data_IF_482493421557
#
_entry.id   IF_482493421557
#
_cell.length_a   1.000
_cell.length_b   1.000
_cell.length_c   1.000
_cell.angle_alpha   90.00
_cell.angle_beta   90.00
_cell.angle_gamma   90.00
#
_symmetry.space_group_name_H-M   'P 1'
#
loop_
_entity.id
_entity.type
_entity.pdbx_description
1 polymer ?
#
# COMPACT_ATOMS: atom_id res chain seq x y z
N UNK A 1 -4.16 -48.10 -17.41
CA UNK A 1 -2.76 -47.61 -17.53
C UNK A 1 -3.47 -46.04 -17.18
N UNK A 2 -3.86 -45.50 -15.89
CA UNK A 2 -4.04 -44.34 -15.90
C UNK A 2 -3.36 -43.07 -15.95
N UNK A 3 -2.99 -42.29 -17.02
CA UNK A 3 -2.03 -41.44 -16.80
C UNK A 3 -2.50 -39.75 -16.08
N UNK A 4 -2.52 -39.68 -14.85
CA UNK A 4 -2.60 -38.65 -13.67
C UNK A 4 -1.55 -37.50 -14.74
N UNK A 5 -2.54 -36.27 -15.15
CA UNK A 5 -1.72 -35.12 -15.31
C UNK A 5 -1.91 -33.70 -14.04
N UNK A 6 -0.73 -34.15 -13.87
CA UNK A 6 -0.18 -33.00 -12.88
C UNK A 6 -0.03 -32.03 -13.56
N UNK A 7 -0.97 -30.71 -13.09
CA UNK A 7 -0.59 -29.66 -13.21
C UNK A 7 0.49 -28.57 -12.52
N UNK A 8 1.31 -27.75 -12.89
CA UNK A 8 2.38 -27.13 -12.15
C UNK A 8 1.95 -25.84 -11.77
N UNK A 9 1.13 -25.71 -10.47
CA UNK A 9 1.06 -24.37 -9.92
C UNK A 9 2.30 -23.41 -10.06
N UNK A 10 2.41 -22.57 -11.22
CA UNK A 10 3.53 -21.58 -11.03
C UNK A 10 3.57 -20.10 -10.16
N UNK A 11 3.44 -20.53 -8.95
CA UNK A 11 4.34 -19.65 -8.26
C UNK A 11 5.17 -18.22 -8.78
N UNK A 12 4.24 -17.29 -9.21
CA UNK A 12 5.79 -16.31 -10.05
C UNK A 12 5.83 -15.33 -8.42
N UNK A 13 6.71 -15.67 -7.72
CA UNK A 13 6.66 -14.54 -6.63
C UNK A 13 8.25 -13.53 -7.38
N UNK A 14 7.61 -12.30 -7.75
CA UNK A 14 8.76 -11.20 -8.11
C UNK A 14 8.66 -10.60 -6.61
N UNK A 15 9.35 -10.49 -6.17
CA UNK A 15 9.57 -9.45 -5.05
C UNK A 15 11.02 -8.98 -5.10
N UNK A 16 11.00 -7.84 -6.03
CA UNK A 16 11.97 -6.47 -6.11
C UNK A 16 11.82 -5.64 -4.83
N UNK A 17 12.99 -6.28 -4.00
CA UNK A 17 13.40 -5.32 -2.94
C UNK A 17 13.74 -3.77 -3.42
N UNK A 18 12.52 -3.11 -3.41
CA UNK A 18 12.26 -1.39 -3.29
C UNK A 18 11.43 -1.01 -2.37
N UNK A 19 11.42 0.25 -2.07
CA UNK A 19 10.31 0.67 -1.13
C UNK A 19 9.39 0.69 -1.19
N UNK A 20 8.05 -0.08 -1.74
CA UNK A 20 6.99 -0.40 -2.52
C UNK A 20 7.04 -1.67 -2.63
N UNK A 21 6.13 -2.63 -2.05
CA UNK A 21 5.99 -4.01 -1.65
C UNK A 21 4.79 -4.10 -3.09
N UNK A 22 4.57 -4.41 -3.95
CA UNK A 22 4.24 -4.59 -5.06
C UNK A 22 3.56 -6.26 -5.50
N UNK A 23 2.13 -6.41 -5.11
CA UNK A 23 1.75 -7.46 -5.00
C UNK A 23 0.36 -7.76 -5.94
N UNK A 24 0.79 -9.10 -6.79
CA UNK A 24 -0.36 -8.98 -7.93
C UNK A 24 -0.34 -10.63 -8.06
N UNK A 25 -1.96 -11.41 -8.04
CA UNK A 25 -1.89 -12.18 -8.70
C UNK A 25 -3.42 -12.84 -8.59
N UNK A 26 -3.53 -13.90 -9.42
CA UNK A 26 -4.68 -14.22 -9.81
C UNK A 26 -5.87 -14.93 -8.67
N UNK A 27 -7.32 -14.13 -9.05
CA UNK A 27 -7.77 -14.95 -7.67
C UNK A 27 -8.28 -16.26 -8.19
N UNK A 28 -8.55 -16.89 -9.37
CA UNK A 28 -8.93 -17.90 -9.67
C UNK A 28 -8.16 -19.01 -11.19
N UNK A 29 -8.25 -19.90 -11.25
CA UNK A 29 -7.43 -20.95 -12.26
C UNK A 29 -7.57 -20.08 -13.74
N UNK A 30 -8.64 -19.62 -14.24
CA UNK A 30 -9.23 -19.33 -15.82
C UNK A 30 -8.44 -18.08 -15.73
N UNK A 31 -7.54 -17.26 -14.46
CA UNK A 31 -6.89 -15.64 -14.72
C UNK A 31 -7.98 -14.73 -15.55
N UNK A 32 -9.45 -15.09 -14.88
CA UNK A 32 -10.54 -14.07 -14.68
C UNK A 32 -10.73 -12.79 -13.92
N UNK A 33 -10.04 -13.03 -12.92
CA UNK A 33 -9.84 -12.27 -11.94
C UNK A 33 -8.28 -11.80 -11.15
N UNK A 34 -8.39 -10.53 -11.69
CA UNK A 34 -6.66 -10.19 -11.12
C UNK A 34 -6.79 -9.44 -9.84
N UNK A 35 -5.93 -9.56 -8.70
CA UNK A 35 -6.20 -8.48 -7.61
C UNK A 35 -4.42 -8.08 -8.18
N UNK A 36 -3.85 -6.27 -8.05
CA UNK A 36 -2.96 -6.28 -7.46
C UNK A 36 -2.92 -5.06 -6.05
N UNK A 37 -2.05 -4.73 -5.39
CA UNK A 37 -1.71 -4.17 -4.39
C UNK A 37 -0.08 -3.56 -4.34
N UNK A 38 -0.20 -2.01 -4.14
CA UNK A 38 0.89 -1.33 -3.83
C UNK A 38 1.09 -1.20 -2.79
N UNK A 39 2.17 -1.24 -1.74
CA UNK A 39 1.77 -0.37 -0.64
C UNK A 39 3.45 0.09 -0.38
N UNK A 40 3.56 1.58 -0.06
CA UNK A 40 5.11 2.00 0.94
C UNK A 40 5.06 2.71 1.57
N UNK A 41 5.54 3.24 2.84
CA UNK A 41 5.89 3.47 3.54
C UNK A 41 7.04 4.15 3.79
N UNK A 42 7.34 5.89 3.47
CA UNK A 42 7.91 7.15 3.87
C UNK A 42 8.17 7.76 5.29
N UNK A 43 9.29 7.65 5.57
CA UNK A 43 9.25 8.36 6.93
C UNK A 43 10.53 9.66 6.60
N UNK A 44 10.28 10.75 7.54
CA UNK A 44 10.97 12.00 7.75
C UNK A 44 11.24 11.96 9.09
N UNK A 45 12.89 12.14 8.73
CA UNK A 45 13.40 12.33 10.09
C UNK A 45 14.19 13.71 10.19
N UNK A 46 14.39 14.64 11.34
CA UNK A 46 15.03 15.71 11.51
C UNK A 46 16.58 15.32 11.24
N UNK A 47 17.42 15.82 10.65
CA UNK A 47 18.51 16.20 10.13
C UNK A 47 19.60 16.79 11.07
N UNK A 48 18.75 17.87 11.87
CA UNK A 48 19.37 18.80 12.62
C UNK A 48 18.81 19.06 13.74
N UNK A 49 19.59 19.97 14.83
CA UNK A 49 18.62 20.53 15.88
C UNK A 49 17.75 21.44 15.00
N UNK A 50 16.80 22.06 15.95
CA UNK A 50 16.00 23.38 15.79
C UNK A 50 16.62 24.39 16.06
N UNK A 51 16.73 25.55 15.13
CA UNK A 51 17.17 26.90 15.20
C UNK A 51 16.42 27.34 17.17
N UNK A 52 17.14 28.18 17.85
CA UNK A 52 16.44 28.58 19.32
C UNK A 52 15.49 29.24 18.82
N UNK A 53 15.01 30.03 17.94
CA UNK A 53 14.27 30.70 17.78
C UNK A 53 12.31 29.83 17.33
N UNK A 54 12.62 28.32 17.43
CA UNK A 54 11.68 27.33 16.54
C UNK A 54 11.04 26.77 17.68
N UNK A 55 9.99 26.50 18.21
CA UNK A 55 8.88 26.08 19.37
C UNK A 55 8.12 25.07 18.86
N UNK A 56 7.77 24.14 18.80
CA UNK A 56 8.58 23.36 20.07
C UNK A 56 10.00 22.89 19.15
N UNK A 57 11.25 22.95 19.76
CA UNK A 57 12.56 22.26 19.30
C UNK A 57 12.89 20.78 18.80
N UNK A 58 12.63 20.64 17.78
CA UNK A 58 13.45 19.37 17.43
C UNK A 58 14.68 19.01 17.70
N UNK A 59 15.12 17.37 17.88
CA UNK A 59 16.64 16.67 17.88
C UNK A 59 17.00 16.65 16.72
N UNK A 60 18.18 16.27 16.29
CA UNK A 60 18.71 15.33 15.50
C UNK A 60 18.23 13.66 15.37
N UNK A 61 17.51 13.04 14.46
CA UNK A 61 17.09 11.99 14.04
C UNK A 61 15.63 11.80 14.65
N UNK A 62 14.82 12.90 15.46
CA UNK A 62 13.60 12.92 15.34
C UNK A 62 13.06 12.06 14.40
N UNK A 63 11.83 11.83 14.24
CA UNK A 63 11.28 11.33 13.61
C UNK A 63 9.89 12.47 13.44
N UNK A 64 9.84 12.78 12.24
CA UNK A 64 9.00 13.94 12.24
C UNK A 64 7.44 13.91 11.55
N UNK A 65 7.35 12.41 10.55
CA UNK A 65 6.60 12.26 10.05
C UNK A 65 6.27 10.86 9.64
N UNK A 66 5.14 10.14 9.59
CA UNK A 66 5.63 8.75 8.68
C UNK A 66 4.48 9.21 7.93
N UNK A 67 4.44 8.51 6.39
CA UNK A 67 3.58 8.34 5.41
C UNK A 67 2.95 7.17 4.77
N UNK A 68 2.15 6.43 5.09
CA UNK A 68 1.61 5.32 4.41
C UNK A 68 0.65 5.34 3.35
N UNK A 69 0.84 5.18 2.03
CA UNK A 69 0.21 4.47 0.75
C UNK A 69 -0.25 3.54 0.11
N UNK A 70 -1.00 3.06 -0.18
CA UNK A 70 -1.83 2.08 -0.57
C UNK A 70 -2.87 2.02 -1.28
N UNK A 71 -2.44 1.26 -2.40
CA UNK A 71 -3.52 1.13 -3.63
C UNK A 71 -3.56 -0.02 -4.28
N UNK A 72 -4.92 -0.63 -3.91
CA UNK A 72 -5.01 -2.12 -4.36
C UNK A 72 -6.32 -2.05 -5.84
N UNK A 73 -5.87 -2.49 -6.39
CA UNK A 73 -6.79 -2.62 -7.84
C UNK A 73 -7.38 -4.24 -7.65
N UNK A 74 -8.40 -4.34 -8.27
CA UNK A 74 -9.41 -5.31 -8.23
C UNK A 74 -9.87 -5.27 -9.79
N UNK A 75 -9.63 -6.02 -11.13
CA UNK A 75 -10.03 -6.63 -12.16
C UNK A 75 -10.93 -7.63 -11.97
N UNK A 76 -11.73 -7.91 -13.09
CA UNK A 76 -12.64 -9.00 -13.13
C UNK A 76 -13.16 -8.99 -14.63
N UNK A 77 -12.97 -10.01 -15.41
CA UNK A 77 -14.03 -10.85 -16.87
C UNK A 77 -15.26 -11.76 -16.13
N UNK A 78 -16.01 -10.82 -16.36
CA UNK A 78 -17.50 -11.78 -16.34
C UNK A 78 -18.59 -12.44 -16.83
N UNK A 79 -17.85 -12.24 -18.17
CA UNK A 79 -18.64 -12.45 -19.73
C UNK A 79 -18.53 -14.33 -19.46
N UNK A 80 -18.04 -15.27 -18.95
CA UNK A 80 -17.77 -16.20 -18.84
C UNK A 80 -18.90 -16.71 -17.28
N UNK A 81 -19.66 -16.15 -16.65
CA UNK A 81 -20.07 -16.16 -15.56
C UNK A 81 -21.67 -15.83 -15.87
N UNK A 82 -21.75 -15.48 -16.84
CA UNK A 82 -23.07 -14.80 -17.14
C UNK A 82 -23.63 -15.81 -17.64
N UNK A 83 -25.39 -16.06 -17.53
CA UNK A 83 -26.37 -16.79 -18.08
C UNK A 83 -26.60 -16.23 -19.58
N UNK A 84 -26.53 -14.97 -19.71
CA UNK A 84 -26.74 -14.13 -21.25
C UNK A 84 -25.24 -13.81 -22.28
N UNK A 85 -25.35 -13.93 -23.17
CA UNK A 85 -24.09 -13.90 -23.89
C UNK A 85 -23.62 -11.62 -23.95
N UNK A 86 -23.08 -11.56 -23.00
CA UNK A 86 -22.35 -10.58 -23.12
C UNK A 86 -20.68 -10.86 -22.99
N UNK A 87 -19.97 -11.19 -24.18
CA UNK A 87 -19.03 -11.98 -24.84
C UNK A 87 -18.03 -10.47 -24.24
N UNK A 88 -18.25 -9.39 -23.95
CA UNK A 88 -17.18 -8.51 -23.10
C UNK A 88 -17.34 -7.64 -21.91
N UNK A 89 -17.96 -8.17 -20.76
CA UNK A 89 -18.27 -7.73 -19.83
C UNK A 89 -16.96 -8.14 -18.83
N UNK A 90 -16.67 -6.53 -18.30
CA UNK A 90 -15.81 -6.56 -17.18
C UNK A 90 -15.75 -5.34 -16.47
N UNK A 91 -14.52 -5.40 -15.41
CA UNK A 91 -15.16 -4.58 -14.22
C UNK A 91 -13.39 -3.96 -13.96
N UNK A 92 -13.16 -2.82 -13.43
CA UNK A 92 -11.96 -2.33 -12.51
C UNK A 92 -12.19 -1.52 -11.53
N UNK A 93 -12.32 -1.85 -10.48
CA UNK A 93 -12.10 -1.24 -9.11
C UNK A 93 -10.90 -0.96 -9.09
N UNK A 94 -10.23 0.47 -8.63
CA UNK A 94 -9.30 0.85 -8.27
C UNK A 94 -9.44 1.94 -7.14
N UNK A 95 -8.44 1.31 -5.74
CA UNK A 95 -9.06 2.59 -4.92
C UNK A 95 -7.20 3.12 -4.09
N UNK A 96 -7.34 4.28 -3.66
CA UNK A 96 -6.35 4.96 -3.17
C UNK A 96 -6.45 5.25 -1.37
N UNK A 97 -6.02 4.27 -0.86
CA UNK A 97 -5.73 4.70 0.47
C UNK A 97 -4.10 5.44 0.68
N UNK A 98 -4.19 6.60 1.58
CA UNK A 98 -3.18 7.60 2.28
C UNK A 98 -3.31 7.74 4.21
N UNK A 99 -2.17 7.59 4.81
CA UNK A 99 -2.49 7.68 6.31
C UNK A 99 -1.21 8.51 6.60
N UNK A 100 -1.23 9.47 7.16
CA UNK A 100 -0.37 10.75 7.47
C UNK A 100 0.06 10.97 8.94
N UNK A 101 1.22 10.19 9.58
CA UNK A 101 1.10 10.09 11.03
C UNK A 101 2.23 11.46 11.62
N UNK A 102 1.93 12.50 10.66
CA UNK A 102 2.10 14.11 11.33
C UNK A 102 1.72 14.55 12.67
N UNK A 103 0.80 14.02 12.65
CA UNK A 103 -0.14 14.16 13.69
C UNK A 103 0.14 13.96 15.37
N UNK A 104 0.92 12.15 15.05
CA UNK A 104 1.40 11.41 15.90
C UNK A 104 2.59 11.81 16.45
N UNK A 105 3.27 12.86 15.68
CA UNK A 105 4.34 13.35 16.58
C UNK A 105 4.42 14.64 17.12
N UNK A 106 3.79 15.11 15.87
CA UNK A 106 3.81 16.88 16.08
C UNK A 106 2.79 16.97 17.72
N UNK A 107 1.66 16.81 17.62
CA UNK A 107 0.59 17.14 18.68
C UNK A 107 1.12 17.41 19.86
N UNK A 108 1.60 15.67 20.63
CA UNK A 108 1.98 16.00 22.03
C UNK A 108 3.23 16.65 22.09
N UNK A 109 4.36 17.19 21.17
CA UNK A 109 4.84 18.09 21.17
C UNK A 109 4.60 19.60 21.18
N UNK A 110 3.41 20.07 20.74
CA UNK A 110 3.03 21.30 20.24
C UNK A 110 2.05 21.85 21.85
N UNK A 111 1.61 20.29 22.20
CA UNK A 111 0.75 20.47 23.21
C UNK A 111 1.78 20.68 24.84
N UNK A 112 2.66 20.38 24.75
CA UNK A 112 3.27 20.28 25.87
C UNK A 112 4.44 21.81 25.49
N UNK A 113 4.77 22.03 24.51
CA UNK A 113 4.88 23.55 24.40
C UNK A 113 4.02 24.61 24.90
N UNK A 114 2.93 24.61 24.71
CA UNK A 114 1.76 25.46 25.01
C UNK A 114 1.44 25.42 26.34
N UNK A 115 1.76 24.09 27.05
CA UNK A 115 1.51 24.79 28.17
C UNK A 115 2.76 25.04 29.18
N UNK A 116 3.74 24.82 28.62
CA UNK A 116 4.77 25.87 29.04
C UNK A 116 5.00 27.12 28.99
N UNK A 117 4.25 27.46 28.51
CA UNK A 117 4.10 28.99 27.99
C UNK A 117 3.22 29.96 28.84
#
# INVERSE_FOLDING_TARGET
MRVLRAWPLLLGLSATLGPGAGYGFFLDAARDFEFRARAYTEGALATEHSEPQTVPSRAPFQLVSHRTFVSPELEGKLASYLPFRLDDLSFRLALWGFYDGIYDYGTGQYDRARQSL
#
